data_IF_503292537219
#
_entry.id   IF_503292537219
#
_cell.length_a   1.000
_cell.length_b   1.000
_cell.length_c   1.000
_cell.angle_alpha   90.00
_cell.angle_beta   90.00
_cell.angle_gamma   90.00
#
_symmetry.space_group_name_H-M   'P 1'
#
loop_
_entity.id
_entity.type
_entity.pdbx_description
1 polymer ?
#
# COMPACT_ATOMS: atom_id res chain seq x y z
N UNK A 1 -79.12 -29.70 -77.94
CA UNK A 1 -77.68 -30.33 -78.04
C UNK A 1 -77.32 -30.40 -76.72
N UNK A 2 -77.51 -32.04 -76.20
CA UNK A 2 -77.04 -32.53 -74.70
C UNK A 2 -75.72 -32.95 -74.43
N UNK A 3 -75.55 -32.42 -73.20
CA UNK A 3 -73.86 -32.99 -72.75
C UNK A 3 -74.25 -34.01 -71.94
N UNK A 4 -73.49 -35.07 -72.75
CA UNK A 4 -73.42 -36.64 -72.23
C UNK A 4 -71.85 -36.68 -71.30
N UNK A 5 -72.20 -36.57 -69.94
CA UNK A 5 -71.05 -36.59 -69.10
C UNK A 5 -70.86 -38.06 -69.18
N UNK A 6 -69.77 -38.94 -69.25
CA UNK A 6 -69.18 -40.07 -68.75
C UNK A 6 -68.79 -40.27 -67.57
N UNK A 7 -69.21 -40.96 -66.70
CA UNK A 7 -69.15 -41.69 -65.56
C UNK A 7 -68.00 -42.61 -65.16
N UNK A 8 -66.28 -42.80 -65.17
CA UNK A 8 -65.50 -43.45 -65.65
C UNK A 8 -65.69 -44.27 -63.85
N UNK A 9 -65.84 -45.49 -64.02
CA UNK A 9 -65.98 -46.20 -62.96
C UNK A 9 -64.26 -46.72 -62.63
N UNK A 10 -63.44 -46.18 -61.59
CA UNK A 10 -62.07 -46.87 -61.59
C UNK A 10 -63.01 -47.84 -59.97
N UNK A 11 -62.24 -48.86 -60.92
CA UNK A 11 -62.04 -49.66 -60.07
C UNK A 11 -60.96 -50.22 -58.89
N UNK A 12 -61.34 -49.81 -57.83
CA UNK A 12 -60.13 -49.99 -56.96
C UNK A 12 -60.05 -51.06 -56.64
N UNK A 13 -59.32 -52.15 -57.20
CA UNK A 13 -59.43 -53.61 -56.99
C UNK A 13 -57.83 -53.84 -56.57
N UNK A 14 -57.03 -53.43 -55.57
CA UNK A 14 -56.14 -53.97 -54.90
C UNK A 14 -56.23 -54.48 -53.46
N UNK A 15 -56.45 -55.54 -53.04
CA UNK A 15 -56.75 -56.56 -51.53
C UNK A 15 -55.43 -56.31 -51.30
N UNK A 16 -54.49 -55.30 -50.40
CA UNK A 16 -53.35 -55.56 -49.54
C UNK A 16 -54.09 -56.42 -48.26
N UNK A 17 -53.01 -57.53 -48.25
CA UNK A 17 -53.04 -57.59 -47.61
C UNK A 17 -53.15 -57.20 -46.11
N UNK A 18 -54.36 -57.39 -45.53
CA UNK A 18 -54.43 -56.64 -43.91
C UNK A 18 -53.76 -57.48 -42.91
N UNK A 19 -52.94 -57.88 -42.86
CA UNK A 19 -51.67 -58.52 -41.96
C UNK A 19 -50.85 -57.51 -41.14
N UNK A 20 -50.79 -56.83 -40.08
CA UNK A 20 -50.20 -56.00 -39.93
C UNK A 20 -48.44 -56.30 -40.12
N UNK A 21 -47.68 -55.35 -40.12
CA UNK A 21 -46.46 -55.93 -40.05
C UNK A 21 -45.70 -56.06 -39.15
N UNK A 22 -44.84 -57.36 -39.10
CA UNK A 22 -44.63 -58.23 -38.06
C UNK A 22 -42.74 -57.54 -37.59
N UNK A 23 -42.21 -56.92 -36.74
CA UNK A 23 -41.39 -56.74 -35.98
C UNK A 23 -40.53 -58.04 -34.91
N UNK A 24 -39.45 -58.52 -35.59
CA UNK A 24 -39.20 -59.21 -34.89
C UNK A 24 -37.32 -58.77 -34.43
N UNK A 25 -36.97 -58.80 -32.71
CA UNK A 25 -35.54 -58.09 -32.55
C UNK A 25 -34.75 -59.28 -32.25
N UNK A 26 -33.72 -59.67 -32.77
CA UNK A 26 -32.52 -60.75 -32.02
C UNK A 26 -32.21 -59.70 -30.94
N UNK A 27 -30.96 -60.69 -30.24
CA UNK A 27 -30.05 -60.62 -29.82
C UNK A 27 -29.00 -59.23 -29.62
N UNK A 28 -29.12 -58.40 -28.56
CA UNK A 28 -27.93 -57.36 -28.94
C UNK A 28 -26.76 -57.92 -28.55
N UNK A 29 -25.86 -57.48 -29.41
CA UNK A 29 -24.42 -58.03 -29.62
C UNK A 29 -23.76 -57.06 -28.66
N UNK A 30 -23.74 -57.32 -27.43
CA UNK A 30 -22.97 -56.13 -26.17
C UNK A 30 -21.49 -55.63 -26.77
N UNK A 31 -20.72 -56.19 -27.88
CA UNK A 31 -19.22 -55.90 -28.19
C UNK A 31 -19.83 -54.53 -29.07
N UNK A 32 -20.73 -55.10 -30.20
CA UNK A 32 -20.97 -53.97 -31.44
C UNK A 32 -22.13 -53.13 -31.51
N UNK A 33 -22.63 -53.38 -30.40
CA UNK A 33 -23.97 -52.90 -30.46
C UNK A 33 -25.17 -52.82 -31.06
N UNK A 34 -24.98 -53.62 -32.01
CA UNK A 34 -25.76 -53.85 -32.79
C UNK A 34 -26.92 -55.23 -32.97
N UNK A 35 -28.09 -54.94 -33.11
CA UNK A 35 -29.02 -56.47 -33.23
C UNK A 35 -29.31 -56.44 -34.39
N UNK A 36 -29.81 -57.65 -34.99
CA UNK A 36 -30.72 -57.94 -36.08
C UNK A 36 -32.36 -57.41 -36.10
N UNK A 37 -33.06 -57.40 -37.05
CA UNK A 37 -34.46 -57.01 -36.93
C UNK A 37 -34.79 -57.64 -38.35
N UNK A 38 -35.60 -58.45 -37.73
CA UNK A 38 -36.52 -58.69 -38.65
C UNK A 38 -37.80 -58.29 -39.18
N UNK A 39 -38.31 -57.85 -40.28
CA UNK A 39 -39.34 -57.03 -41.07
C UNK A 39 -40.21 -58.17 -41.81
N UNK A 40 -41.08 -58.72 -41.02
CA UNK A 40 -42.15 -59.34 -41.97
C UNK A 40 -42.65 -58.88 -42.46
N UNK A 41 -42.89 -58.11 -44.06
CA UNK A 41 -44.21 -57.68 -44.76
C UNK A 41 -44.83 -58.49 -45.51
N UNK A 42 -46.30 -58.61 -45.61
CA UNK A 42 -47.20 -59.49 -46.44
C UNK A 42 -47.59 -59.01 -48.24
N UNK A 43 -47.08 -59.35 -48.80
CA UNK A 43 -47.81 -59.50 -50.41
C UNK A 43 -48.32 -60.20 -50.84
N UNK A 44 -49.51 -60.29 -51.54
CA UNK A 44 -50.17 -61.10 -52.35
C UNK A 44 -49.19 -61.58 -53.72
N UNK A 45 -49.42 -62.74 -53.52
CA UNK A 45 -49.27 -64.42 -54.23
C UNK A 45 -49.96 -64.58 -54.75
N UNK A 46 -50.60 -64.61 -56.12
CA UNK A 46 -52.11 -65.88 -56.38
C UNK A 46 -52.82 -65.69 -55.55
N UNK A 47 -53.38 -64.71 -54.99
CA UNK A 47 -54.50 -64.76 -54.31
C UNK A 47 -54.30 -65.08 -52.99
N UNK A 48 -52.54 -65.26 -52.14
CA UNK A 48 -52.50 -65.86 -51.50
C UNK A 48 -51.15 -64.80 -50.71
N UNK A 49 -52.05 -64.32 -49.72
CA UNK A 49 -50.51 -64.05 -48.52
C UNK A 49 -49.36 -64.39 -48.08
N UNK A 50 -48.48 -64.06 -49.01
CA UNK A 50 -47.57 -64.44 -48.74
C UNK A 50 -46.22 -63.78 -47.57
N UNK A 51 -45.58 -64.33 -46.48
CA UNK A 51 -44.63 -63.38 -45.69
C UNK A 51 -43.36 -63.34 -47.01
N UNK A 52 -42.82 -61.84 -46.38
CA UNK A 52 -41.28 -61.94 -47.06
C UNK A 52 -40.61 -61.17 -45.90
N UNK A 53 -39.93 -61.95 -45.55
CA UNK A 53 -38.87 -61.11 -44.77
C UNK A 53 -37.70 -60.22 -45.69
N UNK A 54 -37.00 -59.26 -44.94
CA UNK A 54 -36.24 -58.41 -45.10
C UNK A 54 -35.17 -58.49 -43.30
N UNK A 55 -34.19 -58.60 -43.20
CA UNK A 55 -33.25 -58.16 -42.20
C UNK A 55 -32.30 -57.09 -42.55
N UNK A 56 -32.02 -56.46 -41.36
CA UNK A 56 -31.38 -55.21 -41.07
C UNK A 56 -31.16 -55.26 -39.74
N UNK A 57 -29.71 -54.42 -39.46
CA UNK A 57 -29.36 -54.12 -38.65
C UNK A 57 -29.95 -52.95 -37.95
N UNK A 58 -29.86 -52.63 -36.88
CA UNK A 58 -30.45 -51.66 -35.43
C UNK A 58 -29.69 -51.62 -34.57
N UNK A 59 -29.06 -50.37 -34.11
CA UNK A 59 -28.40 -50.07 -32.62
C UNK A 59 -29.24 -50.37 -31.74
N UNK A 60 -28.77 -51.26 -30.73
CA UNK A 60 -29.53 -51.74 -29.51
C UNK A 60 -28.69 -51.23 -28.44
N UNK A 61 -27.22 -50.60 -28.41
CA UNK A 61 -27.17 -49.77 -26.86
C UNK A 61 -26.70 -48.28 -27.49
N UNK A 62 -26.47 -47.58 -26.68
CA UNK A 62 -26.02 -46.30 -26.34
C UNK A 62 -24.85 -46.28 -26.17
N UNK A 63 -23.57 -45.67 -26.83
CA UNK A 63 -22.24 -45.30 -26.29
C UNK A 63 -22.38 -44.81 -25.17
N UNK A 64 -21.60 -44.34 -24.26
CA UNK A 64 -21.10 -43.83 -23.20
C UNK A 64 -21.09 -42.57 -23.62
N UNK A 65 -21.31 -41.29 -23.25
CA UNK A 65 -20.70 -40.02 -23.53
C UNK A 65 -19.57 -39.67 -23.38
N UNK A 66 -18.82 -38.78 -24.50
CA UNK A 66 -17.17 -38.78 -24.69
C UNK A 66 -17.47 -37.54 -24.15
N UNK A 67 -16.56 -36.81 -23.02
CA UNK A 67 -16.40 -35.43 -22.60
C UNK A 67 -14.98 -35.35 -22.77
N UNK A 68 -14.64 -34.26 -23.43
CA UNK A 68 -12.74 -33.45 -23.95
C UNK A 68 -12.50 -32.46 -23.61
N UNK A 69 -11.92 -32.21 -22.70
CA UNK A 69 -11.27 -31.08 -22.04
C UNK A 69 -10.25 -30.62 -22.34
N UNK A 70 -10.20 -29.23 -23.04
CA UNK A 70 -8.97 -28.49 -24.30
C UNK A 70 -8.87 -27.70 -23.15
N UNK A 71 -7.75 -27.30 -23.38
CA UNK A 71 -7.16 -25.43 -22.80
C UNK A 71 -6.69 -25.02 -24.29
N UNK A 72 -7.70 -24.04 -24.65
CA UNK A 72 -7.35 -23.08 -26.02
C UNK A 72 -6.13 -21.78 -25.39
N UNK A 73 -4.92 -22.24 -25.94
CA UNK A 73 -3.51 -21.37 -25.86
C UNK A 73 -3.73 -20.07 -25.65
N UNK A 74 -4.21 -19.91 -26.67
CA UNK A 74 -4.62 -18.45 -27.38
C UNK A 74 -5.62 -17.44 -26.17
N UNK A 75 -6.83 -17.93 -25.88
CA UNK A 75 -7.41 -17.51 -24.99
C UNK A 75 -7.02 -18.08 -23.62
N UNK A 76 -6.95 -18.71 -23.18
CA UNK A 76 -6.57 -18.90 -22.26
C UNK A 76 -8.14 -20.16 -21.37
N UNK A 77 -8.95 -20.25 -22.35
CA UNK A 77 -10.54 -20.72 -22.18
C UNK A 77 -10.39 -22.05 -22.43
N UNK A 78 -11.00 -22.61 -21.18
CA UNK A 78 -11.40 -24.30 -21.07
C UNK A 78 -12.83 -24.70 -21.75
N UNK A 79 -12.18 -25.64 -23.17
CA UNK A 79 -12.99 -25.81 -24.18
C UNK A 79 -13.49 -27.36 -23.56
N UNK A 80 -14.60 -27.68 -23.21
CA UNK A 80 -15.62 -28.98 -22.76
C UNK A 80 -15.85 -29.10 -24.10
N UNK A 81 -15.84 -30.21 -24.72
CA UNK A 81 -16.58 -30.40 -25.62
C UNK A 81 -17.36 -32.12 -25.15
N UNK A 82 -18.51 -31.95 -25.44
CA UNK A 82 -19.42 -32.94 -25.45
C UNK A 82 -19.79 -33.98 -26.48
N UNK A 83 -19.42 -34.79 -26.40
CA UNK A 83 -20.43 -35.71 -27.36
C UNK A 83 -21.46 -36.98 -26.84
N UNK A 84 -22.82 -36.39 -27.26
CA UNK A 84 -23.81 -37.12 -26.76
C UNK A 84 -24.55 -37.75 -27.37
N UNK A 85 -24.70 -38.80 -27.12
CA UNK A 85 -25.47 -40.21 -28.34
C UNK A 85 -26.69 -40.39 -27.65
N UNK A 86 -27.87 -40.23 -29.06
CA UNK A 86 -29.42 -40.17 -28.64
C UNK A 86 -29.66 -41.52 -30.20
N UNK A 87 -30.79 -42.03 -29.22
CA UNK A 87 -31.46 -43.13 -29.87
C UNK A 87 -32.61 -42.70 -30.36
N UNK A 88 -32.60 -42.32 -32.08
CA UNK A 88 -33.77 -41.79 -32.89
C UNK A 88 -34.05 -42.93 -33.20
N UNK A 89 -35.68 -43.41 -32.58
CA UNK A 89 -36.76 -44.56 -33.20
C UNK A 89 -37.41 -43.84 -34.24
N UNK A 90 -36.83 -44.30 -35.37
CA UNK A 90 -38.34 -44.69 -36.71
C UNK A 90 -38.71 -45.17 -36.35
N UNK A 91 -39.95 -45.71 -37.41
CA UNK A 91 -40.95 -46.76 -36.75
C UNK A 91 -40.48 -47.82 -36.43
N UNK A 92 -39.43 -48.46 -37.44
CA UNK A 92 -38.96 -50.04 -37.61
C UNK A 92 -37.31 -50.19 -37.32
N UNK A 93 -36.49 -48.66 -37.32
CA UNK A 93 -34.67 -49.03 -37.41
C UNK A 93 -34.64 -47.44 -36.25
N UNK A 94 -33.76 -48.26 -34.90
CA UNK A 94 -33.19 -47.26 -34.29
C UNK A 94 -31.79 -46.69 -35.09
N UNK A 95 -31.64 -45.37 -35.07
CA UNK A 95 -30.43 -45.19 -35.30
C UNK A 95 -30.08 -44.09 -34.31
N UNK A 96 -28.24 -44.14 -34.14
CA UNK A 96 -27.52 -43.12 -33.38
C UNK A 96 -27.61 -41.94 -33.91
N UNK A 97 -27.94 -40.59 -32.93
CA UNK A 97 -27.87 -39.04 -33.50
C UNK A 97 -26.59 -38.77 -32.27
N UNK A 98 -25.63 -37.98 -32.75
CA UNK A 98 -24.52 -37.98 -32.39
C UNK A 98 -25.38 -35.82 -31.86
N UNK A 99 -25.11 -35.66 -31.25
CA UNK A 99 -24.88 -34.09 -30.54
C UNK A 99 -23.97 -33.95 -30.25
N UNK A 100 -23.02 -32.76 -30.56
CA UNK A 100 -21.86 -32.15 -30.20
C UNK A 100 -22.11 -30.68 -29.85
N UNK A 101 -22.03 -30.36 -28.53
CA UNK A 101 -21.94 -28.84 -27.81
C UNK A 101 -20.52 -29.15 -27.31
N UNK A 102 -20.08 -27.78 -27.28
CA UNK A 102 -18.83 -27.14 -26.99
C UNK A 102 -19.49 -26.03 -26.14
N UNK A 103 -18.83 -25.99 -25.03
CA UNK A 103 -18.86 -25.39 -23.51
C UNK A 103 -17.60 -24.44 -23.60
N UNK A 104 -17.10 -23.14 -23.03
CA UNK A 104 -16.24 -22.75 -23.50
C UNK A 104 -16.35 -21.88 -22.21
N UNK A 105 -15.51 -21.81 -20.87
CA UNK A 105 -15.44 -21.00 -19.92
C UNK A 105 -13.90 -20.66 -19.50
N UNK A 106 -13.74 -19.36 -18.97
CA UNK A 106 -12.67 -18.82 -18.62
C UNK A 106 -12.68 -19.31 -16.91
N UNK A 107 -11.55 -19.87 -16.88
CA UNK A 107 -11.59 -20.47 -15.73
C UNK A 107 -11.18 -18.96 -14.56
N UNK A 108 -11.89 -18.94 -13.67
CA UNK A 108 -11.65 -17.96 -11.90
C UNK A 108 -10.59 -18.39 -11.14
N UNK A 109 -9.59 -17.73 -11.14
CA UNK A 109 -8.61 -17.50 -10.33
C UNK A 109 -8.99 -17.07 -9.32
N UNK A 110 -8.77 -17.54 -8.17
CA UNK A 110 -9.37 -16.75 -6.70
C UNK A 110 -8.36 -15.79 -6.37
N UNK A 111 -9.14 -14.61 -5.48
CA UNK A 111 -8.00 -13.84 -5.07
C UNK A 111 -6.96 -13.56 -4.11
N UNK A 112 -6.14 -12.65 -4.51
CA UNK A 112 -4.60 -12.36 -4.15
C UNK A 112 -4.26 -12.37 -2.69
N UNK A 113 -3.09 -13.41 -2.20
CA UNK A 113 -3.11 -13.56 -0.79
C UNK A 113 -1.69 -12.83 -0.61
N UNK A 114 -1.72 -11.52 0.10
CA UNK A 114 -0.99 -10.73 0.28
C UNK A 114 -0.05 -10.96 2.06
N UNK A 115 1.16 -11.70 1.88
CA UNK A 115 1.81 -11.48 3.19
C UNK A 115 2.98 -11.04 2.97
N UNK A 116 3.22 -10.17 4.18
CA UNK A 116 4.32 -9.37 4.62
C UNK A 116 5.18 -10.52 5.28
N UNK A 117 6.87 -10.63 4.65
CA UNK A 117 7.66 -11.54 5.21
C UNK A 117 7.88 -10.52 6.46
N UNK A 118 8.61 -11.42 7.36
CA UNK A 118 9.03 -10.29 8.71
C UNK A 118 9.93 -9.56 8.47
N UNK A 119 10.86 -9.23 9.33
CA UNK A 119 11.80 -8.30 9.01
C UNK A 119 13.03 -9.46 9.06
N UNK A 120 13.92 -8.95 8.39
CA UNK A 120 15.06 -10.12 7.68
C UNK A 120 15.96 -9.42 9.47
N UNK A 121 17.04 -11.12 10.06
CA UNK A 121 17.30 -10.67 10.88
C UNK A 121 18.92 -10.06 11.15
N UNK A 122 19.35 -10.75 9.90
CA UNK A 122 20.26 -10.05 8.67
C UNK A 122 21.06 -8.56 8.31
N UNK A 123 19.94 -7.93 7.99
CA UNK A 123 19.54 -6.69 7.63
C UNK A 123 17.97 -6.06 7.75
N UNK A 124 18.33 -5.99 9.24
CA UNK A 124 17.01 -5.60 9.89
C UNK A 124 16.55 -4.09 9.27
N UNK A 125 17.26 -3.26 8.70
CA UNK A 125 16.30 -1.77 7.75
C UNK A 125 15.39 -2.07 6.99
N UNK A 126 15.56 -3.48 6.15
CA UNK A 126 14.25 -3.46 4.78
C UNK A 126 13.28 -4.70 5.31
N UNK A 127 12.09 -4.65 5.07
CA UNK A 127 11.40 -6.34 4.76
C UNK A 127 11.04 -6.26 3.02
N UNK A 128 10.65 -7.38 2.68
CA UNK A 128 10.02 -7.82 1.30
C UNK A 128 8.63 -7.49 1.39
N UNK A 129 7.73 -7.03 0.95
CA UNK A 129 6.68 -7.28 0.38
C UNK A 129 6.27 -8.27 -0.19
N UNK A 130 5.70 -9.52 -0.03
CA UNK A 130 5.37 -10.54 -1.42
C UNK A 130 4.28 -10.61 -1.24
N UNK A 131 3.68 -10.46 -2.70
CA UNK A 131 2.55 -11.06 -2.61
C UNK A 131 2.68 -12.73 -3.32
N UNK A 132 1.37 -13.14 -3.18
CA UNK A 132 1.37 -14.58 -3.96
C UNK A 132 0.09 -14.41 -5.03
N UNK A 133 0.10 -14.27 -6.28
CA UNK A 133 -1.18 -13.87 -6.66
C UNK A 133 -1.41 -15.27 -7.78
N UNK A 134 -2.72 -15.39 -7.78
CA UNK A 134 -2.93 -16.64 -8.88
C UNK A 134 -3.07 -16.08 -10.29
N UNK A 135 -2.15 -16.74 -11.00
CA UNK A 135 -2.28 -16.12 -12.57
C UNK A 135 -2.72 -17.33 -13.10
N UNK A 136 -3.89 -17.23 -14.31
CA UNK A 136 -3.95 -18.67 -15.27
C UNK A 136 -3.06 -19.04 -16.20
N UNK A 137 -2.12 -19.90 -15.94
CA UNK A 137 -1.69 -20.60 -16.88
C UNK A 137 -2.36 -20.78 -18.68
N UNK A 138 -1.98 -20.26 -19.45
CA UNK A 138 -2.93 -20.43 -20.57
C UNK A 138 -2.53 -21.30 -21.52
N UNK A 139 -1.33 -22.36 -20.88
CA UNK A 139 -0.76 -23.40 -21.47
C UNK A 139 -1.93 -24.41 -21.17
N UNK A 140 -2.16 -24.41 -20.04
CA UNK A 140 -2.37 -25.87 -19.04
C UNK A 140 -4.37 -25.49 -18.21
N UNK A 141 -4.59 -24.02 -18.67
CA UNK A 141 -5.86 -23.71 -17.94
C UNK A 141 -6.03 -23.50 -16.69
N UNK A 142 -4.97 -24.11 -16.17
CA UNK A 142 -4.77 -24.40 -14.38
C UNK A 142 -4.39 -22.88 -13.83
N UNK A 143 -4.79 -22.54 -12.71
CA UNK A 143 -4.29 -21.65 -11.69
C UNK A 143 -2.93 -21.77 -11.05
N UNK A 144 -1.87 -21.13 -11.20
CA UNK A 144 -1.21 -21.03 -10.58
C UNK A 144 -0.60 -19.76 -9.57
N UNK A 145 0.41 -20.50 -8.53
CA UNK A 145 0.54 -18.89 -7.68
C UNK A 145 1.69 -19.02 -8.52
N UNK A 146 1.94 -17.39 -8.38
CA UNK A 146 3.13 -16.46 -8.92
C UNK A 146 3.56 -15.63 -7.51
N UNK A 147 4.90 -16.18 -7.17
CA UNK A 147 5.51 -15.01 -6.36
C UNK A 147 5.55 -13.66 -7.02
N UNK A 148 4.76 -12.51 -6.35
CA UNK A 148 5.38 -11.30 -7.43
C UNK A 148 6.20 -10.13 -5.61
N UNK A 149 7.18 -9.98 -6.10
CA UNK A 149 8.12 -8.69 -5.14
C UNK A 149 7.60 -7.70 -5.14
N UNK A 150 6.82 -6.70 -4.44
CA UNK A 150 6.37 -5.13 -4.58
C UNK A 150 7.15 -4.60 -4.10
N UNK A 151 8.01 -4.74 -3.47
CA UNK A 151 8.52 -3.25 -2.77
C UNK A 151 9.32 -4.10 -1.66
N UNK A 152 10.36 -3.15 -1.25
CA UNK A 152 11.43 -3.02 0.12
C UNK A 152 11.22 -2.23 0.80
N UNK A 153 9.99 -2.52 1.97
CA UNK A 153 9.81 -1.68 3.06
C UNK A 153 10.83 -1.55 4.31
N UNK A 154 11.08 -0.01 4.61
CA UNK A 154 11.71 -0.23 5.83
C UNK A 154 11.39 -0.84 7.40
N UNK A 155 11.94 -1.49 7.64
CA UNK A 155 11.77 -2.17 9.28
C UNK A 155 12.03 -1.28 10.29
N UNK A 156 13.51 -0.62 10.19
CA UNK A 156 13.44 0.22 11.18
C UNK A 156 13.70 1.49 10.48
N UNK A 157 13.20 2.90 11.60
CA UNK A 157 13.76 4.03 10.34
C UNK A 157 15.28 4.36 10.89
N UNK A 158 15.75 5.45 9.98
CA UNK A 158 16.88 5.79 10.36
C UNK A 158 17.21 6.78 11.71
N UNK A 159 18.31 6.47 12.55
CA UNK A 159 18.70 7.25 13.62
C UNK A 159 18.59 8.62 13.77
N UNK A 160 18.50 9.09 14.97
CA UNK A 160 18.02 10.31 15.03
C UNK A 160 19.14 11.48 13.98
N UNK A 161 18.93 12.86 13.43
CA UNK A 161 19.74 13.47 12.95
C UNK A 161 20.12 14.43 13.90
N UNK A 162 20.81 15.35 13.95
CA UNK A 162 21.25 16.55 14.69
C UNK A 162 21.69 17.36 13.60
N UNK A 163 21.05 18.48 14.03
CA UNK A 163 21.81 19.98 12.78
C UNK A 163 21.69 20.90 13.92
N UNK A 164 23.08 21.67 13.68
CA UNK A 164 23.13 23.16 14.44
C UNK A 164 24.19 22.86 14.92
N UNK A 165 24.95 23.75 15.72
CA UNK A 165 23.90 25.36 16.47
C UNK A 165 23.67 26.03 15.42
N UNK A 166 22.24 26.72 15.13
CA UNK A 166 22.25 27.29 14.43
C UNK A 166 21.63 28.38 15.60
N UNK A 167 21.67 29.75 14.86
CA UNK A 167 21.53 31.04 15.65
C UNK A 167 20.83 31.73 15.50
N UNK A 168 19.70 31.99 16.36
CA UNK A 168 18.57 32.51 16.26
C UNK A 168 18.60 33.94 17.51
N UNK A 169 17.80 35.08 16.49
CA UNK A 169 16.96 35.89 18.00
C UNK A 169 15.55 35.86 17.84
N UNK A 170 15.25 36.12 19.47
CA UNK A 170 14.18 36.33 19.94
C UNK A 170 13.26 37.64 19.50
N UNK A 171 12.07 37.18 20.11
CA UNK A 171 11.22 38.86 19.88
C UNK A 171 11.89 39.78 20.35
N UNK A 172 12.49 39.47 21.78
CA UNK A 172 13.62 41.21 22.21
C UNK A 172 14.62 41.12 21.64
N UNK A 173 15.29 40.02 20.88
CA UNK A 173 16.73 40.84 19.83
C UNK A 173 17.65 39.69 20.30
N UNK A 174 17.42 38.96 21.61
CA UNK A 174 18.41 38.34 22.27
C UNK A 174 19.03 37.08 21.15
N UNK A 175 20.06 36.81 21.45
CA UNK A 175 20.83 35.97 20.80
C UNK A 175 20.51 34.91 21.59
N UNK A 176 20.39 33.72 21.03
CA UNK A 176 20.17 32.46 21.12
C UNK A 176 20.48 31.02 20.32
N UNK A 177 21.19 30.13 20.49
CA UNK A 177 21.67 28.75 19.62
C UNK A 177 20.34 27.73 19.59
N UNK A 178 19.89 27.24 19.05
CA UNK A 178 18.74 26.22 18.30
C UNK A 178 19.81 25.33 17.82
N UNK A 179 19.13 24.35 18.56
CA UNK A 179 19.33 22.55 17.94
C UNK A 179 18.35 21.75 17.49
N UNK A 180 18.39 21.74 16.15
CA UNK A 180 17.29 20.57 15.68
C UNK A 180 17.85 19.02 15.76
N UNK A 181 16.70 18.76 16.72
CA UNK A 181 16.91 17.19 16.45
C UNK A 181 15.68 16.48 15.25
N UNK A 182 15.92 15.76 14.25
CA UNK A 182 15.01 15.11 13.22
C UNK A 182 14.74 13.51 14.01
N UNK A 183 14.04 13.37 14.86
CA UNK A 183 13.21 11.67 14.91
C UNK A 183 12.99 11.31 13.47
N UNK A 184 12.72 9.91 13.39
CA UNK A 184 12.07 9.56 12.77
C UNK A 184 10.95 7.89 13.26
N UNK A 185 10.04 8.37 13.22
CA UNK A 185 8.55 7.12 13.36
C UNK A 185 8.13 6.70 12.35
N UNK A 186 8.27 5.18 12.29
CA UNK A 186 7.34 4.12 11.09
C UNK A 186 5.43 4.41 11.11
N UNK A 187 5.50 4.91 10.26
CA UNK A 187 3.51 4.96 10.71
C UNK A 187 3.45 4.42 8.97
N UNK A 188 2.54 3.26 8.83
CA UNK A 188 2.10 2.97 7.88
C UNK A 188 3.28 2.35 6.67
N UNK A 189 4.15 2.05 7.54
CA UNK A 189 5.64 1.46 6.30
C UNK A 189 6.48 2.83 5.72
N UNK A 190 6.10 3.53 6.03
CA UNK A 190 7.09 5.23 6.03
C UNK A 190 7.43 5.47 7.28
N UNK A 191 8.81 5.86 7.00
CA UNK A 191 9.71 6.67 8.35
C UNK A 191 9.16 8.42 8.14
N UNK A 192 7.94 8.58 9.21
CA UNK A 192 7.73 10.16 8.97
C UNK A 192 8.46 10.85 10.35
N UNK A 193 9.32 11.72 9.15
CA UNK A 193 10.17 12.90 10.14
C UNK A 193 9.17 13.53 11.46
N UNK A 194 9.81 13.26 12.80
CA UNK A 194 9.33 14.27 13.60
C UNK A 194 10.55 15.41 14.03
N UNK A 195 10.41 16.67 13.31
CA UNK A 195 11.61 17.58 14.07
C UNK A 195 10.90 18.62 15.63
N UNK A 196 11.98 18.55 16.79
CA UNK A 196 12.00 18.68 17.73
C UNK A 196 13.09 19.85 17.57
N UNK A 197 12.63 21.14 18.06
CA UNK A 197 13.62 22.51 18.13
C UNK A 197 14.04 22.60 19.85
N UNK A 198 15.21 22.47 20.44
CA UNK A 198 16.04 22.94 21.03
C UNK A 198 16.45 24.16 21.08
N UNK A 199 15.68 24.94 22.10
CA UNK A 199 16.68 26.34 21.78
C UNK A 199 17.41 26.74 23.49
N UNK A 200 18.33 27.31 23.15
CA UNK A 200 19.34 27.31 24.41
C UNK A 200 20.00 28.76 24.56
N UNK A 201 19.76 29.74 25.70
CA UNK A 201 20.33 30.87 25.71
C UNK A 201 22.02 31.03 25.75
N UNK A 202 22.41 31.72 25.25
CA UNK A 202 23.83 32.02 25.10
C UNK A 202 24.19 32.71 26.31
N UNK A 203 25.01 32.06 27.17
CA UNK A 203 25.34 32.36 28.41
C UNK A 203 27.21 32.50 28.04
N UNK A 204 27.30 34.33 28.30
CA UNK A 204 28.51 34.87 28.35
C UNK A 204 29.37 34.62 29.50
N UNK A 205 30.18 34.71 30.02
CA UNK A 205 30.81 35.28 31.13
C UNK A 205 30.74 36.25 31.96
N UNK A 206 30.75 36.24 33.13
CA UNK A 206 30.37 37.46 34.19
C UNK A 206 31.30 38.87 33.86
N UNK A 207 31.04 39.80 33.76
CA UNK A 207 31.85 41.31 33.89
C UNK A 207 32.73 41.17 34.99
N UNK A 208 33.93 41.29 34.40
CA UNK A 208 35.29 41.63 35.28
C UNK A 208 35.16 43.12 35.67
N UNK A 209 35.77 43.31 36.81
CA UNK A 209 36.16 44.63 37.03
C UNK A 209 37.97 44.45 37.46
N UNK A 210 38.74 45.32 36.83
CA UNK A 210 40.14 45.14 36.85
C UNK A 210 40.56 46.71 37.11
N UNK A 211 41.14 47.22 38.67
CA UNK A 211 41.67 48.55 39.10
C UNK A 211 43.10 48.60 39.07
N UNK A 212 43.35 49.40 38.51
CA UNK A 212 44.57 50.03 38.25
C UNK A 212 45.52 50.60 39.56
N UNK A 213 46.42 50.52 40.07
CA UNK A 213 47.00 51.44 41.16
C UNK A 213 46.77 52.87 40.55
N UNK A 214 46.76 53.73 42.17
CA UNK A 214 46.19 55.33 42.07
C UNK A 214 47.49 55.87 41.97
N UNK A 215 47.23 56.86 40.50
CA UNK A 215 48.00 57.44 40.19
C UNK A 215 47.90 59.02 39.69
N UNK A 216 48.64 60.09 40.32
CA UNK A 216 47.95 61.62 41.10
C UNK A 216 46.30 61.49 41.01
N UNK A 217 46.25 60.51 41.78
CA UNK A 217 44.71 60.41 42.43
C UNK A 217 43.59 59.93 41.72
N UNK A 218 43.63 59.78 40.33
CA UNK A 218 43.14 58.74 39.39
C UNK A 218 43.62 57.34 39.52
N UNK A 219 42.69 56.76 39.22
CA UNK A 219 42.71 55.62 38.61
C UNK A 219 41.91 55.05 37.77
N UNK A 220 42.83 54.21 36.65
CA UNK A 220 41.62 53.32 35.65
C UNK A 220 41.09 52.21 36.27
N UNK A 221 40.36 51.73 35.87
CA UNK A 221 38.71 51.32 35.99
C UNK A 221 38.79 50.36 34.69
N UNK A 222 39.12 49.30 34.68
CA UNK A 222 38.36 48.23 32.97
C UNK A 222 37.68 47.71 33.30
N UNK A 223 36.29 47.84 32.86
CA UNK A 223 35.05 46.74 32.89
C UNK A 223 35.11 45.82 31.76
N UNK A 224 35.47 44.88 31.73
CA UNK A 224 36.09 43.72 30.59
C UNK A 224 34.10 42.95 30.98
N UNK A 225 33.37 42.93 29.79
CA UNK A 225 32.08 42.05 29.90
C UNK A 225 32.34 41.46 28.42
N UNK A 226 31.21 40.54 28.14
CA UNK A 226 31.18 39.48 27.47
C UNK A 226 29.63 39.58 26.63
N UNK A 227 29.43 40.25 25.50
CA UNK A 227 27.91 40.43 24.99
C UNK A 227 27.98 39.40 23.59
N UNK A 228 26.61 38.46 23.81
CA UNK A 228 26.32 37.47 22.53
C UNK A 228 26.25 38.26 21.52
N UNK A 229 26.89 37.85 19.90
CA UNK A 229 26.90 38.49 18.90
C UNK A 229 27.57 37.39 17.82
N UNK A 230 26.57 37.20 16.74
CA UNK A 230 26.98 36.18 16.27
C UNK A 230 27.00 34.35 16.67
N UNK A 231 25.89 34.77 18.01
CA UNK A 231 26.31 33.17 18.56
C UNK A 231 27.96 33.31 19.14
N UNK A 232 28.15 34.01 19.32
CA UNK A 232 29.45 33.66 20.59
C UNK A 232 29.36 34.67 21.11
N UNK A 233 29.99 34.52 21.82
CA UNK A 233 30.45 35.56 23.51
C UNK A 233 31.35 36.70 22.80
N UNK A 234 31.31 37.96 22.23
CA UNK A 234 32.42 38.41 22.00
C UNK A 234 33.04 39.22 23.46
N UNK A 235 33.67 40.00 23.27
CA UNK A 235 34.71 40.64 24.60
C UNK A 235 34.49 42.02 24.24
N UNK A 236 34.50 43.52 25.44
CA UNK A 236 34.11 44.33 25.20
C UNK A 236 35.06 44.66 26.47
N UNK A 237 35.77 45.82 26.77
CA UNK A 237 35.96 46.88 27.22
C UNK A 237 35.62 48.19 27.72
N UNK A 238 35.64 48.61 28.84
CA UNK A 238 34.72 50.02 29.10
C UNK A 238 36.16 50.11 30.19
N UNK A 239 36.72 51.60 29.65
CA UNK A 239 37.91 52.05 30.64
C UNK A 239 37.18 53.38 30.68
N UNK A 240 37.05 53.58 32.19
CA UNK A 240 36.95 54.73 33.02
C UNK A 240 37.91 55.24 34.12
N UNK A 241 37.82 56.48 34.15
CA UNK A 241 38.37 57.17 35.17
C UNK A 241 38.12 57.19 36.23
N UNK A 242 38.21 56.71 37.36
CA UNK A 242 37.83 57.37 39.05
C UNK A 242 38.98 57.72 39.87
N UNK A 243 37.98 58.71 40.69
CA UNK A 243 38.95 59.22 41.87
C UNK A 243 39.62 58.66 42.72
N UNK A 244 40.55 58.30 43.07
CA UNK A 244 41.15 57.49 44.27
C UNK A 244 42.04 58.43 45.23
N UNK A 245 41.43 59.63 45.14
CA UNK A 245 41.98 60.16 46.48
C UNK A 245 40.72 61.34 46.78
N UNK A 246 41.19 61.81 48.09
CA UNK A 246 40.09 62.80 48.55
C UNK A 246 40.37 64.23 48.14
N UNK A 247 39.81 64.97 48.20
CA UNK A 247 40.22 66.69 48.24
C UNK A 247 40.94 66.54 50.03
N UNK A 248 42.09 66.86 50.07
CA UNK A 248 42.23 67.25 51.89
C UNK A 248 41.58 67.96 52.53
N UNK A 249 41.52 68.28 53.64
CA UNK A 249 40.33 68.05 54.58
C UNK A 249 40.13 69.70 54.85
N UNK A 250 39.39 70.40 54.65
CA UNK A 250 38.96 71.82 54.65
C UNK A 250 38.30 71.60 55.53
N UNK A 251 39.04 73.32 56.67
CA UNK A 251 38.82 74.07 58.29
C UNK A 251 37.83 75.19 57.91
N UNK A 252 36.37 75.39 57.94
CA UNK A 252 35.39 76.30 58.02
C UNK A 252 35.12 76.93 59.79
N UNK A 253 35.56 77.44 59.64
CA UNK A 253 35.65 78.79 60.75
C UNK A 253 33.88 79.33 60.59
N UNK A 254 32.86 78.91 61.97
CA UNK A 254 31.40 79.55 61.85
C UNK A 254 31.53 80.66 62.95
N UNK A 255 30.85 81.86 62.70
CA UNK A 255 30.72 82.72 64.29
C UNK A 255 29.57 82.01 64.35
N UNK A 256 29.68 81.78 65.75
CA UNK A 256 28.76 81.73 66.99
C UNK A 256 27.83 82.79 67.13
N UNK A 257 26.80 82.97 67.85
CA UNK A 257 26.41 84.36 68.46
C UNK A 257 26.87 84.84 70.01
N UNK A 258 27.39 84.37 70.44
CA UNK A 258 28.43 84.88 70.85
C UNK A 258 29.92 85.59 70.65
N UNK A 259 30.18 85.83 70.04
CA UNK A 259 31.27 86.08 69.17
C UNK A 259 32.56 85.45 69.17
N UNK A 260 31.91 84.06 69.27
CA UNK A 260 33.00 82.62 69.43
C UNK A 260 33.15 82.54 68.26
N UNK A 261 34.75 82.14 67.66
CA UNK A 261 34.60 81.21 66.31
C UNK A 261 34.46 79.83 66.52
N UNK A 262 34.06 78.64 65.59
CA UNK A 262 33.93 77.55 66.07
C UNK A 262 34.31 76.96 64.25
N UNK A 263 35.75 76.48 64.96
CA UNK A 263 36.35 75.64 63.56
C UNK A 263 35.36 74.06 63.39
N UNK A 264 35.04 74.26 62.77
CA UNK A 264 34.48 72.40 61.43
C UNK A 264 35.05 72.09 60.75
N UNK A 265 35.98 70.82 61.26
CA UNK A 265 36.86 70.37 60.32
C UNK A 265 36.65 69.32 59.61
N UNK A 266 35.77 69.86 57.81
CA UNK A 266 35.47 68.81 56.95
C UNK A 266 35.91 67.66 56.00
N UNK A 267 36.43 66.50 56.82
CA UNK A 267 36.91 65.43 56.63
C UNK A 267 36.50 64.73 54.92
N UNK A 268 36.80 64.39 54.16
CA UNK A 268 36.55 63.73 53.37
C UNK A 268 37.10 61.89 53.27
N UNK A 269 35.89 61.39 52.97
CA UNK A 269 36.57 60.15 53.54
C UNK A 269 35.81 59.59 51.52
N UNK A 270 36.43 58.67 51.01
CA UNK A 270 36.60 57.76 49.11
C UNK A 270 35.50 56.61 50.02
N UNK A 271 34.44 56.62 49.60
CA UNK A 271 33.41 55.81 49.44
C UNK A 271 32.74 55.54 48.24
N UNK A 272 33.03 53.94 47.53
CA UNK A 272 32.74 53.44 46.59
C UNK A 272 32.96 54.65 45.26
N UNK A 273 34.32 55.60 45.31
CA UNK A 273 34.68 55.98 44.14
C UNK A 273 34.41 57.52 43.83
N UNK A 274 33.59 57.79 45.32
CA UNK A 274 32.94 59.57 45.74
C UNK A 274 33.52 59.45 46.90
N UNK A 275 34.02 61.02 47.03
CA UNK A 275 34.48 61.69 48.05
C UNK A 275 32.48 62.25 49.10
N UNK A 276 32.77 61.33 50.24
CA UNK A 276 31.47 62.11 50.94
C UNK A 276 32.28 62.58 52.16
N UNK A 277 31.63 63.51 52.37
CA UNK A 277 31.99 64.29 53.76
C UNK A 277 30.98 63.48 55.16
N UNK A 278 32.34 63.56 55.70
CA UNK A 278 32.30 63.33 57.69
C UNK A 278 32.53 64.13 58.29
N UNK A 279 31.35 64.51 58.74
CA UNK A 279 31.54 66.00 60.07
C UNK A 279 31.73 65.14 61.04
N UNK A 280 32.90 65.42 61.71
CA UNK A 280 33.26 64.76 63.03
C UNK A 280 32.48 66.17 63.87
N UNK A 281 31.07 65.06 64.85
CA UNK A 281 30.87 66.02 65.97
C UNK A 281 31.70 65.64 66.87
#
# INVERSE_FOLDING_TARGET
>A
MHDVRTCVCVCKCSEKCDKPDAVTYGACNKVTCLQSVRLTKYREVQGNCVPFFSVANSVCCLPKNKVTKTCDKRTGQLVTRTVEYSLKSSLILKSLARKVSVDSKRPVCNPVVVSAEACNKLNPSTKRITSTINRLNTATCACIQVKQTHKEVPCTCPPPRVEGPKCFKDSNGREQFGIQTTNFSLIKEQCIPNRVFEVKPIKCAMQKITKSACRSCKRSVVKTYHEPKGCKCIKRQIVEKEACCCPKAVVKYRCKQDSNMEAEEIQNVLKEGKCVKTANL
#
